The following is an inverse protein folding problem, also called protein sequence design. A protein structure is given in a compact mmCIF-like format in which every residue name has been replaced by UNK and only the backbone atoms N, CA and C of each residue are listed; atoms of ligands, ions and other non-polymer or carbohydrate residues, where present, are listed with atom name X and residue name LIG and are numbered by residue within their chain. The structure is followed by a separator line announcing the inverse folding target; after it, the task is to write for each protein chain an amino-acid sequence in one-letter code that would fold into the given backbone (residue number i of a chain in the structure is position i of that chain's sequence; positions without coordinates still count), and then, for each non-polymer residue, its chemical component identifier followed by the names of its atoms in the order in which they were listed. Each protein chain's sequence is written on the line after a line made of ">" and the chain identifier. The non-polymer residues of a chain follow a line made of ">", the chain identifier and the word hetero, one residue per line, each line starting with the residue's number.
data_IF_850173638299
#
_entry.id   IF_850173638299
#
_cell.length_a   1.000
_cell.length_b   1.000
_cell.length_c   1.000
_cell.angle_alpha   90.00
_cell.angle_beta   90.00
_cell.angle_gamma   90.00
#
_symmetry.space_group_name_H-M   'P 1'
#
loop_
_entity.id
_entity.type
_entity.pdbx_description
1 polymer ?
#
# COMPACT_ATOMS: atom_id res chain seq x y z
N UNK A 1 -22.61 -37.70 -1.46
CA UNK A 1 -22.33 -35.96 -1.35
C UNK A 1 -20.90 -36.00 -0.84
N UNK A 2 -19.70 -35.55 -1.74
CA UNK A 2 -18.76 -34.98 -1.59
C UNK A 2 -18.31 -33.83 -0.32
N UNK A 3 -17.98 -34.78 0.94
CA UNK A 3 -17.94 -33.13 1.97
C UNK A 3 -16.43 -33.03 1.89
N UNK A 4 -16.46 -31.25 1.30
CA UNK A 4 -15.67 -30.87 1.33
C UNK A 4 -14.45 -30.63 2.58
N UNK A 5 -13.25 -31.10 2.52
CA UNK A 5 -12.83 -30.79 3.71
C UNK A 5 -12.80 -28.80 3.94
N UNK A 6 -12.92 -29.39 5.35
CA UNK A 6 -13.30 -27.46 5.66
C UNK A 6 -11.78 -26.75 6.23
N UNK A 7 -10.69 -27.23 5.86
CA UNK A 7 -9.27 -27.33 6.12
C UNK A 7 -8.90 -26.86 4.43
N UNK A 8 -9.48 -27.88 3.50
CA UNK A 8 -9.05 -27.04 1.67
C UNK A 8 -9.83 -26.04 2.08
N UNK A 9 -11.21 -26.19 2.29
CA UNK A 9 -11.66 -24.65 2.08
C UNK A 9 -11.02 -22.98 2.65
N UNK A 10 -11.14 -23.64 3.62
CA UNK A 10 -10.30 -22.31 4.62
C UNK A 10 -9.02 -22.25 3.64
N UNK A 11 -7.94 -22.62 3.51
CA UNK A 11 -6.68 -22.81 2.65
C UNK A 11 -6.78 -22.18 0.92
N UNK A 12 -7.96 -22.51 0.55
CA UNK A 12 -8.49 -21.98 -0.68
C UNK A 12 -8.28 -20.11 -0.76
N UNK A 13 -9.89 -20.00 0.52
CA UNK A 13 -10.04 -18.65 0.78
C UNK A 13 -8.89 -17.87 1.16
N UNK A 14 -7.83 -18.51 1.82
CA UNK A 14 -7.01 -17.76 2.55
C UNK A 14 -6.20 -16.82 0.90
N UNK A 15 -5.55 -18.38 0.07
CA UNK A 15 -4.83 -18.23 -1.16
C UNK A 15 -5.61 -17.27 -1.90
N UNK A 16 -6.96 -17.00 -2.31
CA UNK A 16 -8.05 -16.04 -2.89
C UNK A 16 -7.89 -14.76 -2.39
N UNK A 17 -7.74 -14.61 -1.00
CA UNK A 17 -7.56 -13.20 -0.80
C UNK A 17 -6.03 -12.49 -0.47
N UNK A 18 -5.07 -13.39 -0.45
CA UNK A 18 -3.48 -13.21 -0.69
C UNK A 18 -3.66 -12.60 -1.90
N UNK A 19 -3.88 -13.56 -3.05
CA UNK A 19 -3.79 -13.24 -4.42
C UNK A 19 -4.54 -11.87 -4.46
N UNK A 20 -5.70 -10.94 -4.08
CA UNK A 20 -6.50 -10.28 -3.88
C UNK A 20 -5.41 -9.24 -3.48
N UNK A 21 -5.00 -9.09 -2.12
CA UNK A 21 -4.20 -8.31 -1.69
C UNK A 21 -2.89 -8.10 -2.37
N UNK A 22 -2.43 -8.96 -2.83
CA UNK A 22 -0.94 -8.68 -3.38
C UNK A 22 -1.39 -8.05 -5.16
N UNK A 23 -2.39 -8.40 -5.33
CA UNK A 23 -3.21 -7.53 -6.81
C UNK A 23 -3.43 -5.95 -6.70
N UNK A 24 -3.84 -5.58 -5.07
CA UNK A 24 -4.01 -4.32 -4.96
C UNK A 24 -2.51 -3.59 -4.73
N UNK A 25 -1.25 -4.32 -3.93
CA UNK A 25 -0.80 -3.62 -3.87
C UNK A 25 0.35 -3.33 -5.62
N UNK A 26 0.04 -4.38 -6.09
CA UNK A 26 0.69 -4.03 -7.93
C UNK A 26 0.01 -2.79 -8.57
N UNK A 27 -1.36 -2.45 -7.94
CA UNK A 27 -1.84 -0.86 -8.43
C UNK A 27 -1.44 -0.16 -6.89
N UNK A 28 -1.25 -0.51 -6.87
CA UNK A 28 -0.49 1.38 -5.97
C UNK A 28 1.09 1.15 -6.58
N UNK A 29 1.57 0.46 -7.03
CA UNK A 29 2.65 0.72 -7.01
C UNK A 29 2.56 0.95 -8.98
N UNK A 30 2.24 0.41 -9.62
CA UNK A 30 2.05 0.91 -10.86
C UNK A 30 0.89 2.83 -10.67
N UNK A 31 0.12 2.69 -10.06
CA UNK A 31 -0.44 4.37 -9.76
C UNK A 31 0.71 5.30 -9.31
N UNK A 32 1.73 4.75 -8.60
CA UNK A 32 2.57 5.60 -7.91
C UNK A 32 3.91 6.25 -9.28
N UNK A 33 4.09 5.47 -10.31
CA UNK A 33 5.22 5.54 -11.15
C UNK A 33 4.45 6.91 -11.99
N UNK A 34 3.63 6.88 -12.71
CA UNK A 34 2.88 8.24 -13.19
C UNK A 34 2.82 9.17 -12.93
N UNK A 35 2.43 8.98 -11.64
CA UNK A 35 2.40 10.36 -10.43
C UNK A 35 3.74 11.03 -10.26
N UNK A 36 4.61 9.92 -10.08
CA UNK A 36 6.21 11.03 -9.69
C UNK A 36 6.77 11.45 -11.35
N UNK A 37 6.40 10.75 -12.44
CA UNK A 37 6.61 11.07 -13.78
C UNK A 37 5.97 12.04 -13.93
N UNK A 38 4.68 12.39 -13.66
CA UNK A 38 4.05 13.90 -13.92
C UNK A 38 4.42 14.93 -13.02
N UNK A 39 4.79 15.13 -11.79
CA UNK A 39 5.57 15.58 -10.93
C UNK A 39 7.17 16.08 -11.28
N UNK A 40 7.65 15.03 -11.56
CA UNK A 40 8.89 15.15 -11.91
C UNK A 40 8.68 16.65 -13.73
N UNK A 41 8.13 15.94 -14.24
CA UNK A 41 7.97 17.06 -15.29
C UNK A 41 7.08 18.18 -15.34
N UNK A 42 6.29 18.24 -14.61
CA UNK A 42 5.76 19.56 -14.09
C UNK A 42 6.79 20.34 -13.60
N UNK A 43 7.61 20.00 -12.86
CA UNK A 43 8.69 21.12 -12.04
C UNK A 43 9.64 20.86 -13.35
N UNK A 44 9.78 20.58 -14.14
CA UNK A 44 11.08 20.27 -15.38
C UNK A 44 10.28 21.62 -16.30
N UNK A 45 9.32 21.59 -16.78
CA UNK A 45 8.41 22.36 -17.47
C UNK A 45 8.36 23.71 -17.12
N UNK A 46 8.39 23.83 -15.55
CA UNK A 46 7.96 25.40 -14.90
C UNK A 46 6.58 25.26 -14.90
N UNK A 47 5.58 24.68 -14.84
CA UNK A 47 4.29 24.36 -15.29
C UNK A 47 3.54 24.90 -13.70
N UNK A 48 4.19 24.57 -13.02
CA UNK A 48 3.22 25.10 -11.70
C UNK A 48 4.71 25.08 -10.57
N UNK A 49 4.57 25.92 -9.62
CA UNK A 49 5.04 26.34 -8.23
C UNK A 49 5.47 24.59 -7.20
N UNK A 50 7.01 24.49 -6.97
CA UNK A 50 7.00 23.36 -6.51
C UNK A 50 6.10 23.01 -4.86
N UNK A 51 5.64 24.62 -4.47
CA UNK A 51 4.75 24.19 -3.34
C UNK A 51 3.57 24.20 -3.92
N UNK A 52 2.67 24.51 -4.82
CA UNK A 52 1.41 23.95 -5.60
C UNK A 52 1.15 23.12 -5.82
N UNK A 53 2.38 21.96 -6.28
CA UNK A 53 2.67 20.87 -6.73
C UNK A 53 2.33 19.97 -5.55
N UNK A 54 2.57 20.22 -4.59
CA UNK A 54 2.93 19.34 -3.59
C UNK A 54 0.97 19.24 -2.95
N UNK A 55 0.85 20.10 -3.04
CA UNK A 55 -0.70 20.81 -2.75
C UNK A 55 -2.01 19.86 -2.75
N UNK A 56 -1.51 19.21 -4.11
CA UNK A 56 -1.93 18.47 -5.24
C UNK A 56 -1.91 16.77 -5.31
N UNK A 57 -0.54 16.77 -4.61
CA UNK A 57 -0.30 15.21 -4.61
C UNK A 57 -0.25 15.05 -2.76
N UNK A 58 0.15 13.67 -2.59
CA UNK A 58 0.32 12.78 -1.21
C UNK A 58 1.51 13.23 -0.51
N UNK A 59 2.29 14.19 -1.43
CA UNK A 59 3.81 14.10 -1.03
C UNK A 59 3.99 15.75 -0.48
N UNK A 60 4.87 15.86 0.58
CA UNK A 60 5.11 16.75 1.17
C UNK A 60 6.14 18.04 -0.08
N UNK A 61 6.22 18.83 0.25
CA UNK A 61 7.51 20.07 -0.43
C UNK A 61 8.62 19.61 -0.63
N UNK A 62 8.77 18.97 0.46
CA UNK A 62 10.44 18.50 0.35
C UNK A 62 10.94 17.26 -0.34
N UNK A 63 9.58 16.16 -0.11
CA UNK A 63 9.71 15.10 -1.08
C UNK A 63 9.86 14.97 -2.54
N UNK A 64 8.88 16.17 -2.44
CA UNK A 64 8.50 16.84 -4.36
C UNK A 64 9.92 17.24 -4.75
N UNK A 65 10.58 17.96 -4.04
CA UNK A 65 11.84 18.86 -4.23
C UNK A 65 12.80 17.45 -4.27
N UNK A 66 13.06 16.53 -3.55
CA UNK A 66 13.89 15.46 -3.68
C UNK A 66 13.92 14.89 -4.88
N UNK A 67 12.14 14.25 -5.55
CA UNK A 67 11.93 13.50 -6.50
C UNK A 67 12.51 14.47 -7.42
N UNK A 68 12.41 15.86 -7.65
CA UNK A 68 12.72 16.76 -8.52
C UNK A 68 14.28 17.00 -8.98
N UNK A 69 15.21 16.69 -7.97
CA UNK A 69 16.82 16.55 -7.59
C UNK A 69 17.25 15.50 -8.50
N UNK A 70 16.41 14.22 -7.88
CA UNK A 70 16.53 12.99 -8.17
C UNK A 70 16.67 12.81 -9.99
N UNK A 71 15.63 13.50 -10.67
CA UNK A 71 15.63 13.63 -11.61
C UNK A 71 16.44 14.54 -12.55
N UNK A 72 17.31 15.42 -12.04
CA UNK A 72 18.02 16.46 -12.34
C UNK A 72 17.23 17.84 -12.61
N UNK A 73 16.22 17.94 -12.02
CA UNK A 73 15.73 19.49 -12.20
C UNK A 73 16.27 20.36 -11.52
N UNK A 74 16.69 21.32 -11.93
CA UNK A 74 17.65 22.18 -11.30
C UNK A 74 16.51 23.12 -10.63
N UNK A 75 17.09 23.90 -9.45
CA UNK A 75 16.31 24.38 -8.14
C UNK A 75 15.56 26.11 -8.97
N UNK A 76 14.20 26.18 -8.28
CA UNK A 76 13.93 27.20 -8.58
C UNK A 76 14.63 28.44 -8.22
N UNK A 77 15.70 28.36 -7.56
CA UNK A 77 16.22 30.03 -6.64
C UNK A 77 17.90 29.13 -5.91
N UNK A 78 18.58 29.93 -6.20
CA UNK A 78 19.39 29.71 -5.41
C UNK A 78 20.56 29.20 -6.19
N UNK A 79 22.05 28.33 -5.21
CA UNK A 79 23.21 27.84 -6.02
C UNK A 79 22.43 26.77 -6.90
N UNK A 80 22.95 26.59 -8.37
CA UNK A 80 22.65 25.70 -9.56
C UNK A 80 21.47 26.30 -10.24
N UNK A 81 20.58 27.33 -10.04
CA UNK A 81 19.12 27.53 -10.23
C UNK A 81 19.61 27.70 -12.03
N UNK A 82 18.78 27.22 -12.94
CA UNK A 82 19.01 27.73 -14.21
C UNK A 82 18.16 28.82 -14.99
N UNK A 83 18.86 29.88 -15.15
CA UNK A 83 18.25 31.27 -15.38
C UNK A 83 17.01 32.08 -14.13
N UNK A 84 16.40 32.96 -15.09
CA UNK A 84 15.95 33.77 -14.17
C UNK A 84 14.51 33.18 -13.06
N UNK A 85 14.11 33.50 -12.33
CA UNK A 85 12.74 32.57 -11.69
C UNK A 85 11.83 32.55 -12.98
N UNK A 86 11.49 31.18 -12.86
CA UNK A 86 10.23 31.05 -13.88
C UNK A 86 9.32 31.90 -13.28
N UNK A 87 7.71 32.34 -14.71
CA UNK A 87 7.03 33.01 -14.28
C UNK A 87 5.76 31.97 -14.79
N UNK A 88 4.78 31.85 -14.39
CA UNK A 88 3.79 30.32 -14.08
C UNK A 88 3.06 31.34 -14.85
N UNK A 89 2.47 30.22 -16.25
CA UNK A 89 1.23 31.07 -16.79
C UNK A 89 -0.23 30.19 -16.14
N UNK A 90 -1.16 30.87 -15.68
CA UNK A 90 -2.17 30.71 -15.07
C UNK A 90 -3.04 28.98 -15.60
N UNK A 91 -3.36 29.41 -17.09
CA UNK A 91 -3.42 28.15 -17.76
C UNK A 91 -3.20 27.19 -17.73
N UNK A 92 -1.79 27.01 -18.00
CA UNK A 92 -0.92 25.63 -17.64
C UNK A 92 -0.71 25.13 -16.42
N UNK A 93 -0.67 26.47 -15.44
CA UNK A 93 -0.57 25.52 -14.11
C UNK A 93 -2.10 24.97 -13.35
N UNK A 94 -2.95 25.33 -13.95
CA UNK A 94 -4.37 24.38 -13.92
C UNK A 94 -4.47 23.39 -14.52
N UNK A 95 -3.95 22.75 -15.90
CA UNK A 95 -3.89 21.74 -16.11
C UNK A 95 -2.94 20.91 -15.60
N UNK A 96 -1.94 21.52 -14.96
CA UNK A 96 -0.81 20.19 -14.44
C UNK A 96 -1.25 20.02 -12.99
N UNK A 97 -2.32 21.20 -12.48
CA UNK A 97 -2.87 20.75 -11.17
C UNK A 97 -3.65 19.63 -11.35
N UNK A 98 -4.66 19.82 -12.02
CA UNK A 98 -5.63 19.15 -12.74
C UNK A 98 -5.27 17.68 -13.01
N UNK A 99 -4.45 17.25 -13.80
CA UNK A 99 -3.30 16.00 -13.91
C UNK A 99 -2.98 15.42 -12.61
N UNK A 100 -2.49 16.41 -11.84
CA UNK A 100 -1.76 15.74 -10.72
C UNK A 100 -2.96 15.09 -9.84
N UNK A 101 -4.23 15.93 -9.73
CA UNK A 101 -5.27 15.35 -8.85
C UNK A 101 -5.72 13.77 -9.57
N UNK A 102 -6.01 13.96 -10.73
CA UNK A 102 -6.57 12.84 -11.09
C UNK A 102 -5.49 11.19 -10.52
N UNK A 103 -4.28 11.95 -10.66
CA UNK A 103 -3.33 10.41 -10.57
C UNK A 103 -3.25 10.51 -9.42
N UNK A 104 -3.14 11.56 -8.14
CA UNK A 104 -3.44 11.46 -6.58
C UNK A 104 -5.01 10.57 -6.82
N UNK A 105 -5.85 10.95 -6.88
CA UNK A 105 -7.03 10.29 -6.69
C UNK A 105 -6.58 8.77 -6.99
N UNK A 106 -6.23 8.59 -8.56
CA UNK A 106 -5.95 7.08 -9.05
C UNK A 106 -4.65 6.21 -7.45
N UNK A 107 -3.90 6.49 -7.03
CA UNK A 107 -2.85 6.06 -5.93
C UNK A 107 -3.91 6.08 -4.69
N UNK A 108 -4.39 7.19 -4.78
CA UNK A 108 -5.55 6.64 -2.84
C UNK A 108 -6.45 6.00 -3.48
N UNK A 109 -7.29 5.53 -4.48
CA UNK A 109 -7.57 4.47 -4.82
C UNK A 109 -7.59 3.48 -4.59
N UNK A 110 -6.01 3.43 -5.29
CA UNK A 110 -5.76 1.81 -4.99
C UNK A 110 -5.57 1.35 -3.72
N UNK A 111 -4.10 2.34 -2.69
CA UNK A 111 -3.87 2.39 -1.38
C UNK A 111 -5.35 2.06 -0.51
N UNK A 112 -6.42 2.57 -0.63
CA UNK A 112 -7.87 2.07 -0.16
C UNK A 112 -7.93 0.77 -0.33
N UNK A 113 -8.06 0.09 -1.58
CA UNK A 113 -8.25 -0.97 -2.15
C UNK A 113 -6.99 -2.04 -1.50
N UNK A 114 -5.80 -1.78 -1.23
CA UNK A 114 -5.15 -2.33 -0.49
C UNK A 114 -5.29 -2.55 1.29
N UNK A 115 -5.59 -2.03 1.65
CA UNK A 115 -6.01 -1.68 3.28
C UNK A 115 -7.79 -2.24 3.55
N UNK A 116 -8.50 -2.37 2.48
CA UNK A 116 -10.11 -3.47 2.36
C UNK A 116 -9.10 -4.79 2.16
N UNK A 117 -8.52 -5.16 1.09
CA UNK A 117 -7.94 -6.23 0.93
C UNK A 117 -7.59 -6.96 2.31
N UNK A 118 -6.49 -6.10 2.93
CA UNK A 118 -5.33 -6.44 4.50
C UNK A 118 -6.85 -6.91 5.17
N UNK A 119 -7.58 -5.86 5.49
CA UNK A 119 -8.87 -6.03 6.15
C UNK A 119 -9.76 -7.60 6.08
N UNK A 120 -10.11 -7.62 5.37
CA UNK A 120 -10.76 -8.50 4.62
C UNK A 120 -9.70 -10.52 4.73
N UNK A 121 -8.60 -9.93 4.86
CA UNK A 121 -7.68 -10.97 5.07
C UNK A 121 -7.55 -11.10 6.64
N UNK A 122 -6.92 -9.96 6.90
CA UNK A 122 -6.80 -10.32 8.71
C UNK A 122 -8.17 -11.09 9.40
N UNK A 123 -9.29 -10.88 8.94
CA UNK A 123 -10.75 -11.01 9.33
C UNK A 123 -10.75 -12.62 9.02
N UNK A 124 -10.82 -13.23 7.74
CA UNK A 124 -10.30 -14.92 7.11
C UNK A 124 -9.87 -15.24 8.37
N UNK A 125 -8.09 -14.91 8.45
CA UNK A 125 -7.00 -15.50 9.20
C UNK A 125 -7.49 -15.82 10.90
N UNK A 126 -8.32 -14.43 11.02
CA UNK A 126 -8.49 -14.90 13.06
C UNK A 126 -9.56 -15.89 12.66
N UNK A 127 -10.50 -15.07 11.96
CA UNK A 127 -11.68 -16.76 11.91
C UNK A 127 -11.46 -18.01 11.56
N UNK A 128 -10.29 -18.20 10.77
CA UNK A 128 -10.03 -19.79 10.87
C UNK A 128 -9.12 -19.88 12.10
N UNK A 129 -8.52 -18.72 12.40
CA UNK A 129 -7.86 -19.39 14.14
C UNK A 129 -8.78 -19.79 15.14
N UNK A 130 -10.06 -18.99 15.14
CA UNK A 130 -10.90 -19.59 16.07
C UNK A 130 -11.85 -20.68 15.91
N UNK A 131 -11.60 -20.60 14.38
CA UNK A 131 -13.22 -22.24 14.41
C UNK A 131 -12.31 -23.56 14.03
N UNK A 132 -10.51 -23.18 14.31
CA UNK A 132 -10.01 -24.44 14.61
C UNK A 132 -9.64 -25.05 12.92
N UNK A 133 -9.92 -24.47 11.94
CA UNK A 133 -9.96 -25.31 10.27
C UNK A 133 -8.27 -24.97 10.00
N UNK A 134 -7.32 -24.24 10.48
CA UNK A 134 -6.19 -24.65 10.36
C UNK A 134 -5.20 -24.13 11.41
N UNK A 135 -4.40 -24.81 11.18
CA UNK A 135 -2.89 -24.43 12.34
C UNK A 135 -2.48 -23.29 11.89
N UNK A 136 -1.70 -22.13 13.15
CA UNK A 136 -1.48 -20.98 12.88
C UNK A 136 0.01 -21.10 11.34
N UNK A 137 0.61 -22.29 11.73
CA UNK A 137 1.80 -22.39 11.09
C UNK A 137 1.09 -22.97 9.18
N UNK A 138 0.10 -23.35 8.83
CA UNK A 138 -0.02 -24.02 7.77
C UNK A 138 -0.79 -22.49 7.41
N UNK A 139 -1.48 -21.55 8.14
CA UNK A 139 -2.35 -20.24 7.74
C UNK A 139 -1.22 -19.25 7.14
N UNK A 140 -0.20 -19.41 8.18
CA UNK A 140 1.47 -18.82 7.38
C UNK A 140 1.72 -18.91 5.82
N UNK A 141 1.68 -20.30 5.58
CA UNK A 141 2.01 -20.71 4.37
C UNK A 141 1.17 -20.43 3.37
N UNK A 142 0.03 -20.05 3.52
CA UNK A 142 -1.07 -19.34 2.43
C UNK A 142 -1.49 -17.76 2.58
N UNK A 143 -0.69 -16.90 3.50
CA UNK A 143 -0.90 -15.48 3.85
C UNK A 143 0.82 -14.80 3.87
N UNK A 144 0.71 -13.67 3.71
CA UNK A 144 1.56 -12.56 3.53
C UNK A 144 2.15 -12.90 4.53
N UNK A 145 1.90 -13.05 6.05
CA UNK A 145 2.42 -12.66 7.01
C UNK A 145 3.07 -14.47 7.84
N UNK A 146 4.09 -13.74 8.47
CA UNK A 146 4.77 -15.51 9.27
C UNK A 146 3.66 -15.66 10.54
N UNK A 147 3.68 -16.70 10.60
CA UNK A 147 3.20 -17.92 12.21
C UNK A 147 3.33 -16.29 13.18
N UNK A 148 4.23 -15.92 13.71
CA UNK A 148 3.94 -14.51 14.44
C UNK A 148 3.67 -13.72 14.80
N UNK A 149 3.41 -13.39 13.05
CA UNK A 149 2.54 -12.36 12.99
C UNK A 149 0.91 -12.95 12.72
N UNK A 150 0.94 -13.79 12.13
CA UNK A 150 -0.76 -14.49 12.25
C UNK A 150 -1.24 -14.94 13.92
N UNK A 151 0.00 -15.55 14.85
CA UNK A 151 -0.31 -15.43 16.33
C UNK A 151 -0.70 -14.29 16.83
N UNK A 152 -0.15 -12.94 16.60
CA UNK A 152 -0.45 -11.67 16.79
C UNK A 152 -1.67 -11.53 16.89
N UNK A 153 -2.25 -11.60 15.28
CA UNK A 153 -3.57 -11.16 14.80
C UNK A 153 -4.57 -11.86 15.41
N UNK A 154 -4.65 -13.14 16.14
CA UNK A 154 -5.27 -14.51 16.85
C UNK A 154 -5.35 -13.74 17.70
N UNK A 155 -4.22 -13.34 18.85
CA UNK A 155 -4.05 -12.64 20.23
C UNK A 155 -4.88 -11.42 20.24
N UNK A 156 -4.52 -10.36 19.47
CA UNK A 156 -5.44 -9.18 19.33
C UNK A 156 -6.90 -9.30 19.19
N UNK A 157 -7.31 -10.03 18.59
CA UNK A 157 -8.85 -10.75 18.37
C UNK A 157 -9.51 -11.33 19.04
N UNK A 158 -8.42 -12.24 20.22
CA UNK A 158 -8.62 -12.72 21.70
C UNK A 158 -8.91 -13.80 21.43
N UNK A 159 -8.26 -14.96 20.50
CA UNK A 159 -8.22 -16.07 19.63
C UNK A 159 -7.78 -16.78 20.52
N UNK A 160 -8.12 -17.50 21.64
CA UNK A 160 -7.17 -18.40 22.00
C UNK A 160 -5.96 -19.45 22.02
N UNK A 161 -4.98 -19.36 22.40
CA UNK A 161 -3.78 -20.32 21.97
C UNK A 161 -4.05 -21.41 21.47
N UNK A 162 -3.92 -22.01 21.03
CA UNK A 162 -3.59 -24.12 20.46
C UNK A 162 -2.88 -24.03 21.80
N UNK A 163 -3.39 -24.64 22.89
CA UNK A 163 -2.78 -25.10 23.83
C UNK A 163 -1.83 -26.52 23.20
N UNK A 164 -0.95 -26.83 23.34
CA UNK A 164 0.14 -27.62 22.61
C UNK A 164 -0.20 -28.36 23.50
N UNK A 165 0.23 -29.87 24.14
CA UNK A 165 0.25 -31.00 24.86
C UNK A 165 1.48 -30.57 26.09
N UNK A 166 1.59 -30.14 26.86
CA UNK A 166 2.17 -30.15 27.95
C UNK A 166 2.07 -30.19 29.49
N UNK A 167 1.27 -30.93 29.39
CA UNK A 167 -0.01 -31.66 30.59
C UNK A 167 -0.10 -32.66 30.70
N UNK A 168 1.13 -33.48 30.56
CA UNK A 168 1.02 -34.61 30.91
C UNK A 168 2.24 -35.35 31.41
N UNK A 169 2.28 -35.58 32.76
CA UNK A 169 3.21 -36.32 32.95
C UNK A 169 4.10 -35.24 34.61
N UNK A 170 3.57 -34.97 35.55
CA UNK A 170 4.27 -34.53 36.79
C UNK A 170 3.79 -35.55 37.78
N UNK A 171 4.26 -36.59 37.48
CA UNK A 171 4.29 -38.01 38.91
C UNK A 171 4.52 -37.44 40.15
#
# INVERSE_FOLDING_TARGET
>A
MATTDPTAQALAELDRLTRAFNTAQDRVEKARGPLHEAIVRHLRERSARPGVIAEHTPYDRNHVGALGRAAGVPPVKGKGAAGPPPVYDPAIAAEALAELDRLTKALTSAEEKVEKSRGSLHEAIVRHLRERSARPGVIAEHTPYDRNHVGKLGRAAGVPPVKGKGAAGAS
#
